data_IF_195706345702
#
_entry.id   IF_195706345702
#
_cell.length_a   1.000
_cell.length_b   1.000
_cell.length_c   1.000
_cell.angle_alpha   90.00
_cell.angle_beta   90.00
_cell.angle_gamma   90.00
#
_symmetry.space_group_name_H-M   'P 1'
#
loop_
_entity.id
_entity.type
_entity.pdbx_description
1 polymer ?
#
# COMPACT_ATOMS: atom_id res chain seq x y z
N UNK A 1 -26.65 11.64 21.20
CA UNK A 1 -25.22 12.15 21.29
C UNK A 1 -24.32 11.31 22.28
N UNK A 2 -24.51 10.87 23.75
CA UNK A 2 -23.95 9.71 24.37
C UNK A 2 -24.08 8.47 23.78
N UNK A 3 -25.26 7.93 23.28
CA UNK A 3 -24.84 6.29 22.57
C UNK A 3 -23.71 6.46 21.14
N UNK A 4 -24.12 7.18 20.70
CA UNK A 4 -22.84 7.34 19.52
C UNK A 4 -21.62 7.25 19.67
N UNK A 5 -21.37 8.41 21.17
CA UNK A 5 -20.09 8.16 21.73
C UNK A 5 -19.68 6.89 22.06
N UNK A 6 -20.47 6.16 22.23
CA UNK A 6 -20.20 5.04 22.99
C UNK A 6 -20.02 3.72 22.10
N UNK A 7 -20.75 4.71 21.05
CA UNK A 7 -20.00 3.66 19.52
C UNK A 7 -18.66 3.50 18.98
N UNK A 8 -17.89 4.67 19.38
CA UNK A 8 -16.74 4.89 18.90
C UNK A 8 -15.50 4.19 19.63
N UNK A 9 -15.55 4.33 20.57
CA UNK A 9 -14.69 3.32 21.44
C UNK A 9 -14.61 1.43 20.99
N UNK A 10 -15.96 0.81 20.64
CA UNK A 10 -16.27 -0.49 20.69
C UNK A 10 -15.92 -0.51 18.68
N UNK A 11 -16.05 0.46 18.26
CA UNK A 11 -15.48 0.63 16.34
C UNK A 11 -13.72 0.98 16.19
N UNK A 12 -13.56 1.72 16.93
CA UNK A 12 -12.19 1.88 17.16
C UNK A 12 -11.24 0.42 17.50
N UNK A 13 -11.76 -0.20 18.88
CA UNK A 13 -11.31 -1.88 19.09
C UNK A 13 -11.55 -2.32 17.95
N UNK A 14 -12.60 -2.33 17.47
CA UNK A 14 -12.69 -3.34 16.10
C UNK A 14 -11.54 -3.02 15.04
N UNK A 15 -11.47 -1.85 14.54
CA UNK A 15 -10.74 -1.56 13.53
C UNK A 15 -9.50 -1.87 13.99
N UNK A 16 -8.74 -1.83 15.30
CA UNK A 16 -7.53 -2.44 15.45
C UNK A 16 -7.45 -3.65 15.38
N UNK A 17 -8.22 -4.09 15.94
CA UNK A 17 -7.86 -5.53 15.58
C UNK A 17 -8.14 -6.43 14.49
N UNK A 18 -8.78 -5.94 13.50
CA UNK A 18 -8.88 -6.23 12.26
C UNK A 18 -7.75 -5.72 11.74
N UNK A 19 -7.42 -4.74 11.40
CA UNK A 19 -6.17 -4.08 11.13
C UNK A 19 -4.49 -4.72 11.49
N UNK A 20 -5.05 -5.05 12.53
CA UNK A 20 -3.68 -6.16 12.96
C UNK A 20 -3.74 -7.54 12.04
N UNK A 21 -4.82 -8.56 11.72
CA UNK A 21 -4.79 -9.32 11.59
C UNK A 21 -5.15 -9.00 9.90
N UNK A 22 -5.40 -8.31 9.34
CA UNK A 22 -5.07 -8.29 7.91
C UNK A 22 -3.60 -7.84 7.64
N UNK A 23 -3.23 -6.85 8.44
CA UNK A 23 -1.67 -6.49 8.19
C UNK A 23 -0.64 -7.97 7.89
N UNK A 24 -1.03 -8.69 8.92
CA UNK A 24 -0.05 -10.29 9.30
C UNK A 24 -0.48 -10.95 8.14
N UNK A 25 -1.88 -10.95 7.37
CA UNK A 25 -2.12 -11.97 6.05
C UNK A 25 -1.62 -11.35 4.78
N UNK A 26 -1.68 -9.87 5.13
CA UNK A 26 -0.72 -9.57 3.96
C UNK A 26 0.55 -9.76 3.53
N UNK A 27 1.22 -9.11 4.74
CA UNK A 27 2.67 -9.60 4.71
C UNK A 27 3.18 -11.24 4.26
N UNK A 28 2.32 -12.17 4.70
CA UNK A 28 2.05 -13.28 4.07
C UNK A 28 2.20 -13.20 3.14
N UNK A 29 1.17 -12.95 2.51
CA UNK A 29 0.79 -12.91 1.06
C UNK A 29 1.82 -12.52 0.27
N UNK A 30 2.66 -11.35 1.03
CA UNK A 30 3.56 -10.71 -0.26
C UNK A 30 4.95 -11.93 0.10
N UNK A 31 5.23 -12.22 1.14
CA UNK A 31 6.47 -13.64 1.26
C UNK A 31 6.16 -14.21 0.27
N UNK A 32 4.87 -15.12 0.27
CA UNK A 32 4.47 -16.19 -0.40
C UNK A 32 4.61 -15.76 -2.06
N UNK A 33 4.52 -14.26 -2.47
CA UNK A 33 4.59 -14.05 -3.75
C UNK A 33 5.58 -13.86 -4.52
N UNK A 34 6.76 -13.04 -3.05
CA UNK A 34 7.90 -12.91 -3.60
C UNK A 34 8.96 -14.33 -3.95
N UNK A 35 8.53 -15.84 -2.98
CA UNK A 35 8.91 -17.02 -3.30
C UNK A 35 8.39 -17.11 -4.40
N UNK A 36 7.12 -16.93 -5.07
CA UNK A 36 7.12 -17.49 -6.21
C UNK A 36 7.64 -16.70 -7.56
N UNK A 37 7.59 -15.78 -7.41
CA UNK A 37 8.23 -15.12 -8.31
C UNK A 37 9.45 -14.88 -8.27
N UNK A 38 10.74 -15.11 -7.05
CA UNK A 38 12.02 -15.78 -7.02
C UNK A 38 11.98 -17.42 -7.97
N UNK A 39 11.12 -18.22 -7.77
CA UNK A 39 11.02 -19.66 -8.58
C UNK A 39 11.22 -19.69 -9.82
N UNK A 40 9.95 -18.39 -10.27
CA UNK A 40 9.56 -17.80 -11.44
C UNK A 40 11.03 -17.49 -12.25
N UNK A 41 11.88 -16.39 -11.95
CA UNK A 41 12.90 -15.95 -12.65
C UNK A 41 13.87 -17.02 -12.40
N UNK A 42 14.04 -18.00 -11.78
CA UNK A 42 15.49 -18.93 -11.66
C UNK A 42 14.84 -19.69 -12.43
N UNK A 43 13.59 -20.28 -12.75
CA UNK A 43 13.04 -21.51 -13.92
C UNK A 43 13.02 -20.71 -15.25
N UNK A 44 13.05 -19.62 -15.43
CA UNK A 44 12.85 -18.73 -16.75
C UNK A 44 14.45 -18.67 -17.30
N UNK A 45 15.27 -18.42 -16.22
CA UNK A 45 16.83 -17.83 -16.26
C UNK A 45 17.69 -19.39 -16.58
N UNK A 46 16.68 -20.63 -16.09
CA UNK A 46 17.43 -22.09 -16.41
C UNK A 46 16.66 -22.75 -16.93
N UNK A 47 15.56 -22.33 -17.56
CA UNK A 47 14.73 -23.24 -19.09
C UNK A 47 15.58 -24.23 -19.41
N UNK A 48 16.93 -23.58 -19.86
CA UNK A 48 17.79 -24.42 -20.95
C UNK A 48 18.03 -25.72 -20.08
N UNK A 49 18.41 -25.19 -19.10
CA UNK A 49 19.00 -26.77 -17.96
C UNK A 49 17.76 -27.40 -17.85
N UNK A 50 16.86 -27.11 -17.17
CA UNK A 50 15.63 -27.64 -16.99
C UNK A 50 15.06 -28.73 -18.26
N UNK A 51 15.28 -27.64 -19.11
CA UNK A 51 14.97 -29.19 -20.85
C UNK A 51 16.37 -30.09 -20.51
N UNK A 52 17.44 -30.06 -20.50
CA UNK A 52 18.75 -30.49 -20.55
C UNK A 52 18.36 -31.97 -19.78
N UNK A 53 17.80 -31.47 -18.87
CA UNK A 53 17.67 -32.63 -17.40
C UNK A 53 16.28 -33.24 -17.54
N UNK A 54 15.57 -32.92 -18.32
CA UNK A 54 13.82 -33.36 -18.40
C UNK A 54 13.13 -33.23 -17.32
N UNK A 55 13.61 -31.95 -16.73
CA UNK A 55 12.65 -32.08 -15.43
C UNK A 55 11.48 -30.80 -15.46
N UNK A 56 10.86 -30.86 -16.25
CA UNK A 56 9.68 -30.22 -16.71
C UNK A 56 8.56 -30.34 -15.81
N UNK A 57 8.47 -31.42 -15.75
CA UNK A 57 6.83 -32.18 -15.08
C UNK A 57 7.71 -31.78 -13.43
N UNK A 58 8.51 -32.12 -13.08
CA UNK A 58 9.20 -31.78 -11.90
C UNK A 58 8.62 -29.95 -11.25
N UNK A 59 9.24 -29.31 -11.88
CA UNK A 59 9.43 -28.00 -11.85
C UNK A 59 7.65 -27.13 -12.12
N UNK A 60 7.15 -28.03 -12.76
CA UNK A 60 5.96 -27.76 -13.04
C UNK A 60 4.79 -28.12 -11.46
N UNK A 61 5.14 -29.26 -10.64
CA UNK A 61 4.71 -29.54 -9.51
C UNK A 61 4.73 -28.71 -8.42
N UNK A 62 6.34 -28.51 -8.29
CA UNK A 62 7.21 -27.42 -7.64
C UNK A 62 5.85 -25.99 -7.66
N UNK A 63 6.10 -25.52 -8.86
CA UNK A 63 5.20 -23.96 -9.23
C UNK A 63 3.85 -24.22 -9.08
N UNK A 64 3.21 -25.34 -9.52
CA UNK A 64 1.50 -25.56 -8.53
C UNK A 64 1.31 -25.61 -7.25
N UNK A 65 2.80 -26.49 -6.36
CA UNK A 65 2.50 -26.41 -4.87
C UNK A 65 2.53 -24.99 -4.51
N UNK A 66 3.86 -23.74 -4.86
CA UNK A 66 3.70 -22.66 -4.60
C UNK A 66 2.62 -21.78 -4.88
N UNK A 67 2.23 -22.03 -6.32
CA UNK A 67 1.26 -21.10 -6.22
C UNK A 67 0.14 -21.98 -5.58
N UNK A 68 -0.38 -22.92 -5.50
CA UNK A 68 -1.72 -23.13 -4.35
C UNK A 68 -1.60 -22.55 -2.65
N UNK A 69 -0.17 -21.97 -2.39
CA UNK A 69 0.26 -21.43 -1.22
C UNK A 69 -0.09 -20.20 -1.46
N UNK A 70 0.35 -19.56 -2.61
CA UNK A 70 0.20 -18.29 -2.35
C UNK A 70 -1.33 -18.00 -2.76
N UNK A 71 -2.26 -18.78 -3.35
CA UNK A 71 -3.52 -18.93 -3.09
C UNK A 71 -4.12 -19.04 -1.93
N UNK A 72 -4.08 -19.99 -1.16
CA UNK A 72 -3.92 -19.96 0.09
C UNK A 72 -4.48 -19.30 1.27
N UNK A 73 -3.23 -18.45 0.93
CA UNK A 73 -2.77 -17.04 1.83
C UNK A 73 -3.78 -16.06 1.41
N UNK A 74 -3.55 -15.53 -0.03
CA UNK A 74 -4.44 -14.64 -0.53
C UNK A 74 -5.95 -15.02 0.03
N UNK A 75 -6.93 -16.03 -0.30
CA UNK A 75 -7.92 -16.36 0.18
C UNK A 75 -8.14 -15.69 1.70
N UNK A 76 -7.76 -15.97 2.80
CA UNK A 76 -7.16 -15.80 3.93
C UNK A 76 -7.21 -13.96 4.16
N UNK A 77 -6.18 -13.87 3.31
CA UNK A 77 -6.09 -11.91 3.66
C UNK A 77 -7.65 -10.95 2.84
N UNK A 78 -8.15 -11.86 2.35
CA UNK A 78 -9.21 -11.16 1.40
C UNK A 78 -10.27 -11.60 2.33
N UNK A 79 -10.37 -12.66 2.96
CA UNK A 79 -11.39 -12.73 3.79
C UNK A 79 -11.12 -11.61 5.14
N UNK A 80 -10.49 -11.61 5.66
CA UNK A 80 -10.21 -10.33 6.64
C UNK A 80 -10.04 -9.02 6.36
N UNK A 81 -9.97 -8.81 4.82
CA UNK A 81 -10.33 -7.56 4.12
C UNK A 81 -12.03 -7.37 3.95
N UNK A 82 -12.35 -8.06 3.30
CA UNK A 82 -13.79 -8.42 3.03
C UNK A 82 -14.70 -8.10 4.67
N UNK A 83 -14.54 -8.76 5.60
CA UNK A 83 -14.85 -8.71 6.86
C UNK A 83 -15.09 -7.19 7.46
N UNK A 84 -14.09 -6.33 7.13
CA UNK A 84 -14.33 -4.86 7.25
C UNK A 84 -15.44 -4.09 7.27
N UNK A 85 -15.97 -4.24 5.97
CA UNK A 85 -17.60 -3.62 6.07
C UNK A 85 -18.25 -4.46 6.54
N UNK A 86 -18.95 -5.26 6.55
CA UNK A 86 -19.95 -5.93 7.07
C UNK A 86 -19.84 -5.58 8.76
N UNK A 87 -18.36 -5.87 9.29
CA UNK A 87 -17.96 -5.61 10.65
C UNK A 87 -18.76 -4.08 11.11
N UNK A 88 -18.26 -3.34 10.67
CA UNK A 88 -18.67 -1.57 10.66
C UNK A 88 -20.14 -1.15 10.70
N UNK A 89 -20.91 -1.98 9.37
CA UNK A 89 -21.69 -1.53 8.98
C UNK A 89 -22.76 -2.58 10.61
N UNK A 90 -22.66 -3.79 10.69
CA UNK A 90 -23.42 -4.27 12.00
C UNK A 90 -23.21 -3.39 13.39
N UNK A 91 -22.18 -2.78 13.53
CA UNK A 91 -22.01 -1.88 14.45
C UNK A 91 -22.56 -0.61 14.35
N UNK A 92 -22.53 -0.25 13.20
CA UNK A 92 -23.61 0.99 12.76
C UNK A 92 -25.42 0.55 13.09
N UNK A 93 -25.54 -0.46 12.64
CA UNK A 93 -27.04 -1.27 12.87
C UNK A 93 -27.15 -0.99 14.19
N UNK A 94 -26.12 -1.85 15.15
CA UNK A 94 -26.19 -1.98 16.71
C UNK A 94 -26.42 -0.44 16.96
N UNK A 95 -25.66 1.12 16.93
CA UNK A 95 -25.81 1.82 17.71
C UNK A 95 -26.98 2.74 17.28
N UNK A 96 -27.40 2.38 15.51
CA UNK A 96 -28.90 3.16 14.96
C UNK A 96 -29.80 2.48 16.17
N UNK A 97 -30.25 1.02 16.09
CA UNK A 97 -31.29 0.80 16.87
C UNK A 97 -31.04 0.57 18.46
N UNK A 98 -29.72 1.12 19.11
CA UNK A 98 -29.88 1.72 20.36
C UNK A 98 -30.49 3.15 20.57
N UNK A 99 -30.00 3.79 19.41
CA UNK A 99 -30.84 5.10 19.51
C UNK A 99 -32.25 5.63 19.58
N UNK A 100 -32.68 4.31 18.41
CA UNK A 100 -34.39 4.57 18.58
C UNK A 100 -34.88 3.71 19.31
N UNK A 101 -34.46 2.75 20.18
CA UNK A 101 -34.59 2.41 21.78
C UNK A 101 -34.77 3.74 22.64
N UNK A 102 -33.97 3.97 23.23
CA UNK A 102 -33.40 4.94 23.73
C UNK A 102 -34.41 5.85 23.75
N UNK A 103 -34.30 6.13 22.11
CA UNK A 103 -35.00 7.40 21.56
C UNK A 103 -36.59 6.99 21.80
N UNK A 104 -37.04 5.85 21.76
CA UNK A 104 -38.62 5.54 22.18
C UNK A 104 -39.08 5.85 23.40
N UNK A 105 -37.84 5.24 24.66
CA UNK A 105 -37.85 4.96 25.79
C UNK A 105 -37.91 6.17 26.82
N UNK A 106 -36.86 7.50 26.45
CA UNK A 106 -37.01 8.77 27.00
C UNK A 106 -37.79 9.89 26.18
N UNK A 107 -38.58 9.72 25.20
CA UNK A 107 -39.57 10.72 24.53
C UNK A 107 -40.82 10.13 24.18
N UNK A 108 -40.68 8.30 24.62
CA UNK A 108 -42.07 8.36 24.39
C UNK A 108 -43.30 8.67 25.39
N UNK A 109 -43.19 9.42 26.16
CA UNK A 109 -43.74 10.03 27.31
C UNK A 109 -44.40 11.95 26.81
N UNK A 110 -44.12 11.97 25.91
CA UNK A 110 -43.62 13.55 25.43
C UNK A 110 -43.91 14.17 23.72
N UNK A 111 -44.30 14.97 23.94
CA UNK A 111 -44.80 15.21 22.71
C UNK A 111 -44.06 15.66 21.54
N UNK A 112 -43.11 14.67 21.37
CA UNK A 112 -41.38 14.88 20.18
C UNK A 112 -41.74 14.12 19.05
N UNK A 113 -41.85 14.86 18.37
CA UNK A 113 -41.80 14.04 16.84
C UNK A 113 -41.34 12.91 16.83
N UNK A 114 -41.85 12.24 16.21
CA UNK A 114 -40.90 10.73 15.24
C UNK A 114 -39.89 11.30 14.69
N UNK A 115 -39.86 12.49 13.66
CA UNK A 115 -38.97 13.07 12.96
C UNK A 115 -37.53 13.47 13.51
N UNK A 116 -37.53 13.76 15.17
CA UNK A 116 -36.83 13.93 15.70
C UNK A 116 -35.98 12.81 15.78
N UNK A 117 -36.51 11.73 16.13
CA UNK A 117 -35.52 10.12 16.29
C UNK A 117 -34.66 10.27 14.47
N UNK A 118 -35.75 10.30 13.49
CA UNK A 118 -35.52 10.22 12.37
C UNK A 118 -33.92 10.83 11.78
N UNK A 119 -34.19 12.53 12.55
CA UNK A 119 -33.35 13.31 12.21
C UNK A 119 -31.81 12.80 13.09
N UNK A 120 -31.96 12.25 14.33
CA UNK A 120 -31.02 12.26 14.88
C UNK A 120 -30.06 10.67 14.48
N UNK A 121 -31.07 9.75 13.92
CA UNK A 121 -30.75 8.89 13.06
C UNK A 121 -29.39 8.46 12.06
N UNK A 122 -30.04 9.65 11.38
CA UNK A 122 -29.58 10.15 9.94
C UNK A 122 -27.70 10.96 10.17
N UNK A 123 -27.80 11.68 11.36
CA UNK A 123 -26.92 12.31 12.01
C UNK A 123 -26.04 11.33 12.06
N UNK A 124 -26.75 10.58 12.77
CA UNK A 124 -25.13 9.67 13.15
C UNK A 124 -24.75 8.96 12.52
N UNK A 125 -25.38 8.30 11.32
CA UNK A 125 -24.69 7.57 10.05
C UNK A 125 -23.85 8.78 9.21
N UNK A 126 -24.51 9.98 9.53
CA UNK A 126 -23.22 11.06 8.44
C UNK A 126 -21.68 11.08 9.47
N UNK A 127 -21.72 10.56 10.41
CA UNK A 127 -20.81 10.91 11.52
C UNK A 127 -19.92 10.10 11.06
N UNK A 128 -20.23 8.80 11.03
CA UNK A 128 -19.23 7.43 10.55
C UNK A 128 -18.38 7.66 9.64
N UNK A 129 -19.16 8.13 8.36
CA UNK A 129 -18.18 8.22 7.05
C UNK A 129 -16.96 9.08 7.17
N UNK A 130 -16.89 10.31 8.20
CA UNK A 130 -15.80 10.80 8.09
C UNK A 130 -14.47 10.19 8.77
N UNK A 131 -14.73 9.66 10.14
CA UNK A 131 -13.87 8.92 10.96
C UNK A 131 -13.45 7.68 9.73
N UNK A 132 -14.24 6.90 8.64
CA UNK A 132 -13.83 5.86 7.73
C UNK A 132 -12.82 6.56 7.24
N UNK A 133 -12.96 7.68 6.52
CA UNK A 133 -12.23 8.71 5.61
C UNK A 133 -10.64 8.71 6.47
N UNK A 134 -10.65 9.39 7.30
CA UNK A 134 -9.66 10.16 8.53
C UNK A 134 -8.43 8.57 8.18
N UNK A 135 -8.99 7.75 8.29
CA UNK A 135 -7.78 6.71 8.03
C UNK A 135 -7.07 6.29 7.01
N UNK A 136 -7.77 6.20 6.35
CA UNK A 136 -7.53 6.47 4.18
C UNK A 136 -6.56 7.59 4.01
N UNK A 137 -7.42 8.81 4.54
CA UNK A 137 -6.68 10.03 4.63
C UNK A 137 -5.29 9.99 5.47
N UNK A 138 -4.72 9.75 6.26
CA UNK A 138 -3.68 9.41 6.91
C UNK A 138 -2.97 8.69 6.20
N UNK A 139 -3.55 7.03 5.84
CA UNK A 139 -1.99 6.66 4.85
C UNK A 139 -1.85 7.34 3.48
N UNK A 140 -2.75 7.91 2.96
CA UNK A 140 -2.43 8.39 1.89
C UNK A 140 -1.38 10.08 2.23
N UNK A 141 -1.71 10.15 3.35
CA UNK A 141 -1.12 11.32 3.91
C UNK A 141 0.78 10.87 4.20
N UNK A 142 1.28 9.93 4.67
CA UNK A 142 2.17 9.06 5.12
C UNK A 142 3.15 8.54 3.74
N UNK A 143 1.94 8.02 2.30
CA UNK A 143 2.62 8.15 1.67
C UNK A 143 2.70 9.26 0.42
N UNK A 144 1.95 10.12 0.50
CA UNK A 144 2.89 11.20 -0.32
C UNK A 144 3.41 12.11 0.01
N UNK A 145 4.12 11.89 1.26
CA UNK A 145 5.17 12.57 2.25
C UNK A 145 6.37 11.97 1.61
N UNK A 146 6.38 10.62 1.62
CA UNK A 146 7.55 9.66 1.28
C UNK A 146 7.54 9.60 -0.57
N UNK A 147 6.73 10.03 -1.03
CA UNK A 147 6.99 11.14 -2.68
C UNK A 147 7.59 12.05 -2.48
N UNK A 148 7.19 12.49 -2.07
CA UNK A 148 7.48 14.24 -1.82
C UNK A 148 9.11 13.96 -1.64
N UNK A 149 9.52 13.62 -0.23
CA UNK A 149 10.90 13.02 -0.19
C UNK A 149 11.47 12.67 -1.05
N UNK A 150 11.38 11.99 -1.88
CA UNK A 150 12.29 11.18 -3.13
C UNK A 150 11.95 12.69 -4.24
N UNK A 151 11.05 13.44 -4.61
CA UNK A 151 11.03 14.32 -5.17
C UNK A 151 12.25 15.28 -4.82
N UNK A 152 12.10 15.85 -4.18
CA UNK A 152 13.01 16.45 -3.39
C UNK A 152 14.24 16.20 -3.59
N UNK A 153 15.05 14.98 -3.15
CA UNK A 153 16.21 14.44 -3.33
C UNK A 153 16.56 13.99 -4.34
N UNK A 154 15.92 14.07 -5.81
CA UNK A 154 16.20 14.20 -6.98
C UNK A 154 16.16 15.82 -7.50
N UNK A 155 15.55 16.53 -6.32
CA UNK A 155 15.68 17.91 -7.29
C UNK A 155 17.01 18.21 -6.47
N UNK A 156 17.35 18.07 -5.74
CA UNK A 156 18.45 18.40 -4.68
C UNK A 156 19.88 17.78 -4.94
N UNK A 157 19.76 16.94 -6.17
CA UNK A 157 20.86 16.08 -6.29
C UNK A 157 21.90 17.13 -6.82
N UNK A 158 22.99 17.08 -6.63
CA UNK A 158 23.85 17.96 -7.07
C UNK A 158 24.70 17.72 -8.33
N UNK A 159 24.72 18.92 -9.15
CA UNK A 159 24.84 18.83 -10.28
C UNK A 159 26.47 18.51 -10.63
N UNK A 160 27.13 17.21 -10.70
CA UNK A 160 28.62 16.33 -10.78
C UNK A 160 29.14 17.31 -11.87
N UNK A 161 28.18 16.86 -13.17
CA UNK A 161 28.92 17.83 -14.09
C UNK A 161 28.43 19.56 -14.48
N UNK A 162 29.35 19.68 -14.00
CA UNK A 162 28.28 21.81 -14.71
C UNK A 162 29.72 22.27 -15.48
N UNK A 163 28.97 22.97 -16.02
CA UNK A 163 30.22 23.94 -16.84
C UNK A 163 31.20 24.92 -16.62
N UNK A 164 32.36 24.63 -16.27
CA UNK A 164 33.14 26.00 -16.50
C UNK A 164 32.96 27.11 -16.61
N UNK A 165 33.37 28.29 -15.80
CA UNK A 165 32.65 29.37 -15.69
C UNK A 165 33.38 29.83 -17.37
N UNK A 166 34.40 29.78 -17.32
CA UNK A 166 34.77 29.91 -19.24
C UNK A 166 34.39 29.18 -20.04
N UNK A 167 33.32 28.27 -19.53
CA UNK A 167 32.61 27.39 -20.80
C UNK A 167 32.40 27.99 -22.19
N UNK A 168 32.82 27.73 -23.60
CA UNK A 168 32.87 28.23 -24.68
C UNK A 168 31.49 27.26 -25.43
N UNK A 169 31.00 27.93 -26.09
CA UNK A 169 30.20 27.40 -27.20
C UNK A 169 30.79 26.64 -28.23
N UNK A 170 30.35 25.33 -28.45
CA UNK A 170 31.24 24.27 -29.17
C UNK A 170 31.03 24.87 -30.74
N UNK A 171 32.08 24.96 -31.36
CA UNK A 171 31.73 25.02 -33.00
C UNK A 171 31.22 24.10 -33.48
N UNK A 172 30.63 24.40 -34.92
CA UNK A 172 30.39 23.19 -35.92
C UNK A 172 31.02 22.36 -36.03
N UNK A 173 31.00 20.93 -35.42
CA UNK A 173 31.97 19.71 -35.64
C UNK A 173 32.22 19.27 -36.48
N UNK A 174 32.97 18.70 -37.47
CA UNK A 174 32.78 18.27 -38.36
C UNK A 174 33.08 16.38 -38.39
N UNK A 175 33.12 16.18 -37.21
CA UNK A 175 33.25 14.80 -37.01
C UNK A 175 34.12 13.97 -36.60
N UNK A 176 35.28 14.56 -36.30
CA UNK A 176 36.69 13.60 -36.32
C UNK A 176 37.01 13.92 -34.43
N UNK A 177 36.96 12.82 -34.28
CA UNK A 177 37.43 12.58 -32.66
C UNK A 177 38.89 12.10 -32.38
N UNK A 178 39.61 13.23 -31.39
CA UNK A 178 41.11 12.61 -31.18
C UNK A 178 41.35 12.33 -29.58
N UNK A 179 41.44 11.02 -28.99
CA UNK A 179 41.50 10.98 -27.96
C UNK A 179 43.32 10.73 -27.83
N UNK A 180 43.99 12.05 -26.68
CA UNK A 180 44.96 12.36 -26.60
C UNK A 180 45.20 11.81 -25.03
N UNK A 181 46.28 11.29 -24.36
CA UNK A 181 46.69 11.21 -22.91
C UNK A 181 45.14 11.23 -22.52
N UNK A 182 44.06 10.63 -22.86
CA UNK A 182 42.83 10.44 -21.73
C UNK A 182 42.56 9.64 -20.77
N UNK A 183 42.64 10.14 -19.58
CA UNK A 183 42.77 9.41 -18.34
C UNK A 183 41.40 9.64 -17.56
N UNK A 184 40.32 8.88 -17.40
CA UNK A 184 38.97 9.13 -16.68
C UNK A 184 38.71 8.22 -15.88
N UNK A 185 37.96 8.45 -14.10
CA UNK A 185 37.73 7.51 -13.70
C UNK A 185 36.20 8.11 -12.81
N UNK A 186 35.45 7.52 -12.79
CA UNK A 186 33.87 7.90 -12.48
C UNK A 186 33.91 8.21 -11.06
N UNK A 187 34.99 7.38 -10.12
CA UNK A 187 35.39 8.02 -9.07
C UNK A 187 36.81 7.96 -8.44
N UNK A 188 37.24 8.39 -7.28
CA UNK A 188 38.84 8.42 -6.96
C UNK A 188 39.58 7.05 -6.91
N UNK A 189 38.90 5.94 -6.61
CA UNK A 189 39.41 4.61 -6.60
C UNK A 189 39.68 3.70 -7.92
N UNK A 190 38.54 4.04 -9.00
CA UNK A 190 38.96 2.91 -10.12
C UNK A 190 39.09 3.49 -11.06
N UNK A 191 40.34 4.23 -11.98
CA UNK A 191 40.74 4.30 -12.83
C UNK A 191 39.99 3.80 -14.23
N UNK A 192 39.45 4.28 -15.27
CA UNK A 192 38.28 3.51 -16.48
C UNK A 192 39.05 3.56 -17.31
N UNK A 193 39.40 4.65 -18.11
CA UNK A 193 40.46 4.96 -18.66
C UNK A 193 41.71 4.95 -18.39
N UNK A 194 42.81 4.55 -19.00
CA UNK A 194 44.31 4.90 -19.02
C UNK A 194 44.87 5.42 -20.14
N UNK A 195 45.74 5.95 -19.53
CA UNK A 195 46.64 6.88 -20.76
C UNK A 195 47.57 5.38 -21.36
#
# INVERSE_FOLDING_TARGET
ALVVLCGVPILTVFMIWIKNKQRKAWQAVSNKNSNLNAYLQENIVGARITQIFAREDENAQIFQDLSQDCRRTWNTAVRYSNLVWPGIDAISVCVRAAIFLFGLVIFGEGNKSLGTIVAISSYASFFWQPIMNLGNIFNNFINNIAYLERIFETMDEPVTVSDKENAKEMPTIRGEVTFDHVAFSYDETKKILKD
#
